data_IF_241038178125
#
_entry.id   IF_241038178125
#
_cell.length_a   1.000
_cell.length_b   1.000
_cell.length_c   1.000
_cell.angle_alpha   90.00
_cell.angle_beta   90.00
_cell.angle_gamma   90.00
#
_symmetry.space_group_name_H-M   'P 1'
#
loop_
_entity.id
_entity.type
_entity.pdbx_description
1 polymer ?
#
# COMPACT_ATOMS: atom_id res chain seq x y z
N UNK A 1 6.99 -4.29 8.02
CA UNK A 1 6.93 -3.12 8.10
C UNK A 1 8.30 -2.31 7.55
N UNK A 2 8.06 -0.85 6.93
CA UNK A 2 9.08 -0.05 6.61
C UNK A 2 9.31 -0.43 4.85
N UNK A 3 8.07 -1.67 4.31
CA UNK A 3 8.72 -2.00 3.35
C UNK A 3 7.90 -1.01 2.16
N UNK A 4 9.01 -0.72 1.01
CA UNK A 4 8.74 0.55 0.38
C UNK A 4 7.38 -0.02 -0.30
N UNK A 5 6.36 0.43 -1.22
CA UNK A 5 5.24 0.44 -2.12
C UNK A 5 5.18 1.04 -2.57
N UNK A 6 5.24 0.34 -3.88
CA UNK A 6 5.02 1.14 -5.47
C UNK A 6 3.78 0.94 -6.16
N UNK A 7 2.87 2.00 -7.02
CA UNK A 7 2.25 1.92 -7.99
C UNK A 7 2.74 0.88 -8.83
N UNK A 8 1.89 0.08 -9.12
CA UNK A 8 2.11 -1.32 -10.27
C UNK A 8 2.26 -0.85 -11.51
N UNK A 9 0.89 0.60 -11.72
CA UNK A 9 0.93 0.97 -12.67
C UNK A 9 2.17 2.09 -13.54
N UNK A 10 2.24 3.12 -12.56
CA UNK A 10 3.76 4.01 -13.26
C UNK A 10 5.16 3.59 -12.52
N UNK A 11 5.21 2.51 -10.98
CA UNK A 11 6.21 2.69 -10.90
C UNK A 11 6.76 3.35 -9.53
N UNK A 12 5.90 4.60 -9.46
CA UNK A 12 5.97 5.39 -8.57
C UNK A 12 6.18 5.11 -6.90
N UNK A 13 6.87 5.88 -6.39
CA UNK A 13 6.63 4.90 -4.97
C UNK A 13 6.11 6.23 -4.05
N UNK A 14 4.56 5.47 -3.42
CA UNK A 14 3.80 5.72 -2.83
C UNK A 14 4.18 5.78 -1.52
N UNK A 15 5.00 5.16 -1.32
CA UNK A 15 5.35 5.19 0.45
C UNK A 15 5.64 4.03 1.45
N UNK A 16 5.90 3.55 2.69
CA UNK A 16 5.57 2.69 3.06
C UNK A 16 5.08 1.84 3.97
N UNK A 17 4.62 0.53 3.91
CA UNK A 17 3.92 0.00 4.59
C UNK A 17 4.36 0.24 6.27
N UNK A 18 3.45 0.92 6.89
CA UNK A 18 3.54 1.36 8.65
C UNK A 18 2.74 0.34 9.40
N UNK A 19 1.63 0.16 9.18
CA UNK A 19 0.87 -0.31 9.94
C UNK A 19 0.45 -1.63 9.19
N UNK A 20 -0.44 -2.93 9.53
CA UNK A 20 -0.94 -3.82 9.30
C UNK A 20 -1.70 -4.05 10.56
N UNK A 21 -3.04 -3.83 10.37
CA UNK A 21 -4.56 -4.10 11.33
C UNK A 21 -5.47 -5.34 10.57
N UNK A 22 -6.30 -6.27 11.39
CA UNK A 22 -7.02 -7.53 10.71
C UNK A 22 -8.49 -6.97 11.35
N UNK A 23 -9.12 -6.16 11.60
CA UNK A 23 -10.44 -5.82 11.75
C UNK A 23 -11.14 -6.67 11.81
N UNK A 24 -11.32 -7.39 10.92
CA UNK A 24 -12.57 -8.71 10.01
C UNK A 24 -11.82 -9.34 9.30
N UNK A 25 -12.00 -10.08 8.47
CA UNK A 25 -12.22 -10.99 7.64
C UNK A 25 -10.71 -10.66 6.76
N UNK A 26 -10.43 -9.65 6.69
CA UNK A 26 -9.46 -9.02 5.40
C UNK A 26 -8.77 -8.22 6.19
N UNK A 27 -7.12 -8.42 6.31
CA UNK A 27 -5.91 -7.04 6.28
C UNK A 27 -6.26 -5.75 5.93
N UNK A 28 -5.84 -5.06 6.79
CA UNK A 28 -5.77 -3.61 5.79
C UNK A 28 -4.17 -3.33 6.53
N UNK A 29 -3.93 -2.46 5.32
CA UNK A 29 -2.45 -1.62 5.51
C UNK A 29 -2.60 -0.51 5.57
N UNK A 30 -1.59 0.45 6.23
CA UNK A 30 -1.39 1.81 6.35
C UNK A 30 -0.42 2.19 5.60
N UNK A 31 -0.40 2.56 4.63
CA UNK A 31 0.70 3.31 3.57
C UNK A 31 0.99 4.59 3.84
N UNK A 32 2.37 5.04 4.29
CA UNK A 32 3.25 6.29 4.70
C UNK A 32 3.38 6.69 3.76
N UNK A 33 3.30 7.83 3.12
CA UNK A 33 4.31 8.17 2.15
C UNK A 33 4.76 9.13 3.00
N UNK A 34 6.25 10.31 1.94
CA UNK A 34 7.46 10.61 2.20
C UNK A 34 6.52 12.02 3.08
N UNK A 35 5.92 12.26 2.31
CA UNK A 35 5.05 13.80 2.78
C UNK A 35 3.58 13.28 2.48
N UNK A 36 3.05 13.83 3.59
CA UNK A 36 1.57 14.06 3.13
C UNK A 36 0.86 12.62 4.10
N UNK A 37 -0.47 12.68 3.73
CA UNK A 37 -1.34 11.93 4.56
C UNK A 37 -0.83 10.46 4.79
N UNK A 38 -0.79 9.39 5.44
CA UNK A 38 -1.26 8.21 4.95
C UNK A 38 -2.53 7.96 4.90
N UNK A 39 -2.45 6.62 4.59
CA UNK A 39 -3.90 6.26 3.75
C UNK A 39 -4.08 4.63 4.05
N UNK A 40 -5.28 4.46 4.16
CA UNK A 40 -5.00 2.36 4.27
C UNK A 40 -5.67 1.93 3.08
N UNK A 41 -5.07 0.76 3.25
CA UNK A 41 -5.76 -0.03 1.80
C UNK A 41 -5.83 -1.43 2.15
N UNK A 42 -6.63 -2.05 1.63
CA UNK A 42 -7.03 -3.71 1.76
C UNK A 42 -5.98 -4.63 1.23
N UNK A 43 -6.25 -5.57 1.89
CA UNK A 43 -4.87 -6.62 1.47
C UNK A 43 -5.64 -7.75 0.38
N UNK A 44 -5.94 -7.09 -0.53
CA UNK A 44 -6.77 -8.53 -1.08
C UNK A 44 -6.22 -8.07 -2.78
N UNK A 45 -5.90 -9.62 -3.35
CA UNK A 45 -5.68 -9.50 -4.78
C UNK A 45 -5.47 -8.32 -5.76
N UNK A 46 -6.53 -7.41 -6.21
CA UNK A 46 -7.52 -6.67 -7.14
C UNK A 46 -6.22 -5.45 -6.37
N UNK A 47 -5.69 -5.09 -5.02
CA UNK A 47 -5.02 -4.08 -4.38
C UNK A 47 -3.39 -3.99 -4.27
N UNK A 48 -2.95 -5.22 -3.71
CA UNK A 48 -1.93 -5.62 -2.95
C UNK A 48 -1.48 -7.10 -4.58
N UNK A 49 -1.03 -6.15 -5.20
CA UNK A 49 -0.44 -6.95 -6.62
C UNK A 49 0.88 -7.59 -6.14
N UNK A 50 1.84 -7.45 -5.60
CA UNK A 50 2.71 -8.53 -5.34
C UNK A 50 3.66 -8.13 -4.26
N UNK A 51 3.90 -8.83 -3.50
CA UNK A 51 4.70 -8.83 -1.75
C UNK A 51 5.76 -9.55 -2.51
N UNK A 52 6.84 -8.82 -2.65
CA UNK A 52 8.58 -9.02 -2.68
C UNK A 52 9.67 -8.63 -1.84
N UNK A 53 9.46 -9.79 -0.58
CA UNK A 53 10.11 -8.75 1.07
C UNK A 53 12.25 -9.30 0.57
N UNK A 54 12.15 -10.65 -0.51
CA UNK A 54 13.65 -9.93 -0.92
C UNK A 54 14.03 -8.88 -1.34
N UNK A 55 13.46 -8.22 -2.24
CA UNK A 55 13.43 -7.51 -2.64
C UNK A 55 13.53 -5.98 -2.10
N UNK A 56 12.67 -6.19 -1.25
CA UNK A 56 11.75 -5.20 -0.31
C UNK A 56 11.07 -4.22 -1.48
N UNK A 57 10.16 -4.41 -1.62
CA UNK A 57 9.11 -4.25 -2.80
C UNK A 57 7.53 -5.08 -2.38
N UNK A 58 7.05 -4.02 -2.49
CA UNK A 58 5.52 -4.08 -2.90
C UNK A 58 4.50 -3.19 -3.68
N UNK A 59 3.66 -3.94 -4.66
CA UNK A 59 3.64 -3.29 -5.74
C UNK A 59 2.00 -3.29 -5.87
N UNK A 60 1.13 -2.36 -5.94
CA UNK A 60 -0.08 -2.04 -5.78
C UNK A 60 -0.48 -1.27 -6.53
N UNK A 61 -2.09 -1.39 -6.86
CA UNK A 61 -2.89 -0.89 -8.10
C UNK A 61 -3.52 0.04 -6.73
N UNK A 62 -3.96 1.32 -7.11
CA UNK A 62 -4.95 2.32 -6.25
C UNK A 62 -6.65 2.05 -6.98
N UNK A 63 -7.30 1.54 -6.22
CA UNK A 63 -8.29 1.73 -6.70
C UNK A 63 -8.92 3.16 -6.78
N UNK A 64 -10.07 3.63 -7.72
CA UNK A 64 -10.30 5.38 -7.43
C UNK A 64 -10.90 5.48 -5.83
N UNK A 65 -10.59 6.43 -5.66
CA UNK A 65 -11.27 7.06 -3.94
C UNK A 65 -10.33 6.41 -2.77
N UNK A 66 -9.38 5.23 -3.10
CA UNK A 66 -8.78 4.86 -2.05
C UNK A 66 -7.59 5.84 -1.21
N UNK A 67 -7.55 6.69 -2.73
CA UNK A 67 -6.11 7.93 -2.17
C UNK A 67 -6.52 8.68 -2.41
N UNK A 68 -6.30 10.22 -1.27
CA UNK A 68 -6.44 11.12 -0.92
C UNK A 68 -5.86 12.05 -1.84
N UNK A 69 -6.86 12.58 -2.62
CA UNK A 69 -5.74 13.77 -3.81
C UNK A 69 -5.82 15.25 -2.94
N UNK A 70 -6.36 15.35 -1.76
CA UNK A 70 -6.25 16.70 -2.10
C UNK A 70 -5.48 16.99 -0.87
#
# INVERSE_FOLDING_TARGET
LNCPVYDAETGEKLGVLANIETPGANDIWEIKPEHGKSFWIPNIESVVNKVDLANKRIEVTLLEGLRDEN
#
